data_IF_418921738653
#
_entry.id   IF_418921738653
#
_cell.length_a   1.000
_cell.length_b   1.000
_cell.length_c   1.000
_cell.angle_alpha   90.00
_cell.angle_beta   90.00
_cell.angle_gamma   90.00
#
_symmetry.space_group_name_H-M   'P 1'
#
loop_
_entity.id
_entity.type
_entity.pdbx_description
1 polymer ?
#
# COMPACT_ATOMS: atom_id res chain seq x y z
N UNK A 1 -18.54 9.92 -6.03
CA UNK A 1 -17.34 9.38 -5.79
C UNK A 1 -16.93 8.40 -5.59
N UNK A 2 -15.49 8.82 -6.48
CA UNK A 2 -14.98 7.49 -7.48
C UNK A 2 -14.49 6.73 -6.51
N UNK A 3 -13.87 6.71 -5.92
CA UNK A 3 -13.85 5.81 -4.58
C UNK A 3 -14.60 4.31 -3.87
N UNK A 4 -15.83 5.11 -4.54
CA UNK A 4 -17.40 4.25 -3.43
C UNK A 4 -17.74 2.98 -4.97
N UNK A 5 -17.05 3.37 -6.15
CA UNK A 5 -17.70 2.91 -7.16
C UNK A 5 -16.55 1.96 -7.73
N UNK A 6 -15.41 1.19 -7.03
CA UNK A 6 -14.40 1.05 -7.18
C UNK A 6 -13.89 0.14 -6.00
N UNK A 7 -13.62 -1.61 -7.07
CA UNK A 7 -13.05 -2.70 -5.83
C UNK A 7 -12.05 -2.61 -5.98
N UNK A 8 -10.78 -1.96 -6.15
CA UNK A 8 -9.81 -1.56 -4.78
C UNK A 8 -8.94 -0.31 -6.01
N UNK A 9 -7.87 -0.05 -5.07
CA UNK A 9 -7.07 1.08 -5.45
C UNK A 9 -5.61 0.56 -6.40
N UNK A 10 -5.67 0.82 -7.26
CA UNK A 10 -3.96 0.59 -7.96
C UNK A 10 -2.99 1.97 -7.66
N UNK A 11 -1.98 2.09 -6.33
CA UNK A 11 -1.28 3.22 -5.78
C UNK A 11 -0.15 3.20 -6.50
N UNK A 12 0.19 4.51 -7.32
CA UNK A 12 1.22 4.49 -7.77
C UNK A 12 1.94 5.77 -7.32
N UNK A 13 3.71 4.90 -6.53
CA UNK A 13 4.36 5.46 -5.47
C UNK A 13 5.35 6.62 -6.57
N UNK A 14 5.82 7.67 -6.38
CA UNK A 14 6.74 8.52 -6.77
C UNK A 14 8.56 7.48 -6.66
N UNK A 15 8.71 6.95 -6.13
CA UNK A 15 9.93 6.27 -5.65
C UNK A 15 9.48 4.48 -6.36
N UNK A 16 9.40 4.55 -6.92
CA UNK A 16 9.14 2.97 -8.20
C UNK A 16 10.57 2.06 -8.11
N UNK A 17 11.57 2.94 -8.64
CA UNK A 17 13.02 2.94 -9.01
C UNK A 17 14.00 3.24 -7.57
N UNK A 18 14.13 1.51 -7.62
CA UNK A 18 15.24 1.95 -6.32
C UNK A 18 16.60 2.36 -7.49
N UNK A 19 16.89 3.68 -6.98
CA UNK A 19 18.63 4.08 -7.45
C UNK A 19 19.60 3.23 -6.69
N UNK A 20 20.20 2.96 -7.77
CA UNK A 20 21.59 2.45 -7.21
C UNK A 20 22.04 3.21 -6.17
N UNK A 21 22.17 3.49 -5.26
CA UNK A 21 22.70 4.49 -4.65
C UNK A 21 22.44 3.87 -2.92
N UNK A 22 23.62 3.90 -1.82
CA UNK A 22 23.86 3.34 -0.55
C UNK A 22 22.58 4.45 -0.10
N UNK A 23 22.51 5.52 -0.46
CA UNK A 23 21.98 6.54 0.44
C UNK A 23 20.29 6.80 0.30
N UNK A 24 19.82 5.32 -0.43
CA UNK A 24 18.33 5.47 -1.13
C UNK A 24 17.76 4.01 -0.10
N UNK A 25 18.46 3.49 0.33
CA UNK A 25 17.92 2.28 0.69
C UNK A 25 17.08 1.94 1.24
N UNK A 26 16.09 3.34 2.05
CA UNK A 26 15.19 2.99 3.20
C UNK A 26 14.11 3.96 3.21
N UNK A 27 14.11 5.11 1.63
CA UNK A 27 13.02 5.57 1.23
C UNK A 27 11.95 5.01 0.61
N UNK A 28 11.07 4.36 1.59
CA UNK A 28 9.63 3.41 1.40
C UNK A 28 8.81 4.78 -0.48
N UNK A 29 8.72 5.49 -0.28
CA UNK A 29 8.59 6.81 -0.48
C UNK A 29 6.50 6.77 -0.52
N UNK A 30 6.43 6.03 0.62
CA UNK A 30 5.06 6.48 0.86
C UNK A 30 4.35 7.63 0.82
N UNK A 31 3.49 8.51 0.39
CA UNK A 31 3.23 9.77 -0.01
C UNK A 31 1.22 9.61 0.39
N UNK A 32 0.99 11.05 0.21
CA UNK A 32 -0.77 11.05 0.41
C UNK A 32 -1.56 10.38 -0.17
N UNK A 33 -1.40 9.62 -1.56
CA UNK A 33 -2.17 8.75 -2.24
C UNK A 33 -2.35 7.52 -2.02
N UNK A 34 -1.28 6.63 -0.62
CA UNK A 34 -1.01 5.72 -0.19
C UNK A 34 -2.69 5.57 0.90
N UNK A 35 -2.00 6.89 1.84
CA UNK A 35 -2.84 6.91 2.45
C UNK A 35 -4.28 7.08 2.57
N UNK A 36 -4.50 7.71 1.08
CA UNK A 36 -5.95 8.46 0.65
C UNK A 36 -6.54 7.07 0.54
N UNK A 37 -5.61 5.77 -0.46
CA UNK A 37 -6.61 4.48 -0.62
C UNK A 37 -6.49 3.53 0.57
N UNK A 38 -5.74 3.71 1.85
CA UNK A 38 -5.61 2.81 2.77
C UNK A 38 -7.35 3.34 3.58
N UNK A 39 -7.88 4.43 3.78
CA UNK A 39 -9.04 5.18 3.89
C UNK A 39 -10.15 4.62 3.92
N UNK A 40 -10.12 3.98 1.82
CA UNK A 40 -11.33 3.70 1.27
C UNK A 40 -11.19 2.29 0.69
N UNK A 41 -10.38 1.88 0.58
CA UNK A 41 -10.67 0.42 -0.53
C UNK A 41 -9.39 -0.65 0.40
N UNK A 42 -9.53 -1.78 -0.48
CA UNK A 42 -7.88 -2.74 -0.64
C UNK A 42 -7.17 -2.04 -1.54
N UNK A 43 -6.11 -1.94 -1.32
CA UNK A 43 -5.18 -1.66 -2.13
C UNK A 43 -4.01 -2.63 -2.50
N UNK A 44 -3.70 -2.29 -4.02
CA UNK A 44 -2.46 -2.53 -4.33
C UNK A 44 -1.58 -1.76 -4.45
N UNK A 45 -0.08 -1.38 -4.48
CA UNK A 45 1.16 -0.64 -4.32
C UNK A 45 2.42 -1.03 -5.37
N UNK A 46 2.61 0.19 -5.97
CA UNK A 46 3.55 -0.03 -7.15
C UNK A 46 4.72 1.12 -6.24
N UNK A 47 5.14 0.71 -5.78
CA UNK A 47 6.01 1.53 -4.28
C UNK A 47 7.67 0.61 -4.85
N UNK A 48 8.61 1.24 -4.00
CA UNK A 48 9.66 0.56 -4.01
C UNK A 48 9.98 -0.68 -3.34
N UNK A 49 10.91 -1.45 -2.82
CA UNK A 49 11.00 -2.47 -2.67
C UNK A 49 10.88 -2.33 -1.34
N UNK A 50 10.21 -3.99 -0.29
CA UNK A 50 9.59 -3.68 0.87
C UNK A 50 8.44 -2.50 1.45
N UNK A 51 8.24 -2.13 0.15
CA UNK A 51 7.05 -0.99 0.73
C UNK A 51 5.86 -1.48 1.74
N UNK A 52 5.15 -3.18 1.28
CA UNK A 52 4.33 -3.52 2.62
C UNK A 52 4.97 -3.81 3.82
N UNK A 53 5.98 -4.22 3.54
CA UNK A 53 6.93 -4.70 4.64
C UNK A 53 6.71 -3.52 5.80
N UNK A 54 7.22 -2.36 5.08
CA UNK A 54 7.34 -0.66 6.20
C UNK A 54 5.61 -0.30 6.07
N UNK A 55 4.66 -0.83 5.65
CA UNK A 55 3.63 -0.73 5.63
C UNK A 55 2.85 -1.32 7.14
N UNK A 56 3.13 -2.87 7.03
CA UNK A 56 3.11 -3.74 8.40
C UNK A 56 4.10 -2.94 9.31
N UNK A 57 4.88 -2.51 9.20
CA UNK A 57 5.40 -2.21 10.54
C UNK A 57 4.88 -1.15 11.18
N UNK A 58 4.17 -0.06 10.57
CA UNK A 58 3.35 1.21 10.67
C UNK A 58 1.98 0.53 11.76
N UNK A 59 1.67 -0.41 10.95
CA UNK A 59 0.47 -1.35 11.42
C UNK A 59 -0.91 -1.45 11.28
N UNK A 60 -0.63 -1.18 9.31
CA UNK A 60 -1.30 -1.28 8.62
C UNK A 60 -1.66 -2.87 7.87
N UNK A 61 -2.49 -3.24 7.70
CA UNK A 61 -3.40 -4.30 6.95
C UNK A 61 -3.00 -4.73 5.74
N UNK A 62 -2.70 -5.07 5.04
CA UNK A 62 -2.48 -5.58 3.01
C UNK A 62 -3.45 -6.46 3.16
N UNK A 63 -3.50 -6.60 2.10
CA UNK A 63 -4.36 -7.29 1.45
C UNK A 63 -4.18 -9.06 0.46
N UNK A 64 -3.39 -10.09 0.74
CA UNK A 64 -2.51 -10.85 0.86
C UNK A 64 -4.06 -11.72 -0.18
N UNK A 65 -4.76 -11.67 0.16
CA UNK A 65 -6.37 -12.82 0.31
C UNK A 65 -6.44 -12.14 -1.59
N UNK A 66 -6.26 -10.79 -1.48
CA UNK A 66 -6.58 -10.82 -3.20
C UNK A 66 -5.30 -10.26 -3.53
N UNK A 67 -4.07 -9.83 -3.32
CA UNK A 67 -2.89 -9.84 -4.66
C UNK A 67 -1.92 -10.56 -3.80
N UNK A 68 -1.29 -11.21 -5.07
CA UNK A 68 -0.20 -11.90 -4.19
C UNK A 68 1.15 -10.97 -3.97
N UNK A 69 1.10 -10.85 -2.91
CA UNK A 69 2.12 -9.71 -2.29
C UNK A 69 3.66 -9.79 -2.03
N UNK A 70 4.14 -11.37 -2.79
CA UNK A 70 5.56 -11.55 -3.09
C UNK A 70 6.33 -10.20 -3.81
N UNK A 71 5.49 -9.92 -4.45
CA UNK A 71 6.00 -8.96 -5.12
C UNK A 71 6.83 -8.08 -4.53
N UNK A 72 6.56 -7.64 -3.28
CA UNK A 72 7.35 -6.85 -2.32
C UNK A 72 8.79 -7.39 -2.00
N UNK A 73 9.00 -8.44 -2.37
CA UNK A 73 10.57 -8.77 -1.87
C UNK A 73 11.46 -9.24 -3.01
N UNK A 74 11.16 -8.26 -4.73
CA UNK A 74 11.23 -8.16 -5.95
C UNK A 74 12.51 -7.57 -5.84
N UNK A 75 13.92 -7.32 -5.87
CA UNK A 75 14.63 -6.19 -6.15
C UNK A 75 14.63 -5.76 -7.42
N UNK A 76 14.97 -6.62 -8.42
CA UNK A 76 14.23 -5.98 -9.79
C UNK A 76 12.98 -5.44 -10.08
N UNK A 77 13.27 -4.03 -10.50
CA UNK A 77 12.16 -3.00 -10.91
C UNK A 77 10.86 -3.74 -11.84
N UNK A 78 11.31 -4.09 -12.92
CA UNK A 78 10.96 -4.81 -13.77
C UNK A 78 10.31 -5.96 -13.79
N UNK A 79 11.21 -7.13 -13.14
CA UNK A 79 10.21 -8.13 -12.31
C UNK A 79 9.02 -8.20 -11.35
N UNK A 80 9.28 -7.13 -10.58
CA UNK A 80 8.82 -6.32 -9.35
C UNK A 80 6.82 -5.63 -10.43
N UNK A 81 7.56 -5.19 -11.19
CA UNK A 81 6.05 -4.43 -12.08
C UNK A 81 5.32 -5.69 -12.52
N UNK A 82 5.74 -6.70 -13.34
CA UNK A 82 5.27 -8.15 -14.22
C UNK A 82 4.65 -8.28 -12.85
N UNK A 83 5.29 -8.79 -11.45
CA UNK A 83 4.62 -9.73 -10.65
C UNK A 83 3.11 -8.52 -10.24
N UNK A 84 3.57 -7.88 -9.50
CA UNK A 84 2.11 -6.58 -9.69
C UNK A 84 0.94 -6.89 -10.89
N UNK A 85 1.89 -6.53 -11.98
CA UNK A 85 0.37 -6.59 -12.80
C UNK A 85 -0.32 -8.03 -13.11
N UNK A 86 0.31 -9.27 -13.23
CA UNK A 86 -0.04 -10.57 -12.48
C UNK A 86 -1.01 -10.94 -11.52
N UNK A 87 -0.61 -9.74 -10.38
CA UNK A 87 -1.54 -9.92 -9.35
C UNK A 87 -3.17 -9.19 -9.16
N UNK A 88 -2.90 -8.35 -10.34
CA UNK A 88 -3.88 -7.22 -10.71
C UNK A 88 -4.67 -8.54 -11.60
N UNK A 89 -4.31 -9.05 -12.71
CA UNK A 89 -5.02 -9.74 -13.11
C UNK A 89 -5.35 -10.66 -12.62
N UNK A 90 -5.10 -11.28 -12.09
CA UNK A 90 -5.70 -12.58 -11.27
C UNK A 90 -7.45 -11.78 -10.39
N UNK A 91 -6.63 -10.43 -9.82
CA UNK A 91 -8.22 -10.24 -8.88
C UNK A 91 -9.37 -9.57 -10.54
N UNK A 92 -9.03 -9.38 -11.33
CA UNK A 92 -9.56 -8.40 -12.73
C UNK A 92 -10.08 -10.05 -13.31
N UNK A 93 -9.95 -11.16 -12.88
CA UNK A 93 -10.54 -12.50 -13.43
C UNK A 93 -11.41 -13.66 -12.81
N UNK A 94 -11.40 -12.71 -11.36
CA UNK A 94 -12.42 -13.10 -10.13
C UNK A 94 -13.76 -12.99 -10.41
N UNK A 95 -14.62 -13.53 -10.22
CA UNK A 95 -15.94 -13.31 -10.70
C UNK A 95 -16.50 -12.52 -9.49
N UNK A 96 -17.68 -11.58 -9.57
CA UNK A 96 -17.98 -10.55 -8.51
C UNK A 96 -18.77 -11.70 -7.46
N UNK A 97 -18.74 -12.56 -7.48
CA UNK A 97 -19.17 -13.37 -5.93
C UNK A 97 -18.17 -13.99 -5.39
N UNK A 98 -17.29 -14.38 -5.92
CA UNK A 98 -16.06 -15.02 -5.13
C UNK A 98 -15.21 -13.79 -4.78
N UNK A 99 -15.24 -12.45 -5.92
CA UNK A 99 -14.67 -11.42 -4.82
C UNK A 99 -15.59 -10.72 -3.80
N UNK A 100 -16.95 -10.35 -3.58
CA UNK A 100 -17.99 -10.41 -2.23
C UNK A 100 -17.56 -11.08 -1.41
N UNK A 101 -17.57 -12.29 -1.70
CA UNK A 101 -17.19 -13.46 -0.49
C UNK A 101 -15.74 -13.55 0.28
N UNK A 102 -15.28 -13.04 -0.42
CA UNK A 102 -13.28 -12.35 0.48
C UNK A 102 -13.64 -11.15 0.83
N UNK A 103 -14.45 -10.15 0.18
CA UNK A 103 -14.42 -9.27 0.21
C UNK A 103 -14.86 -8.61 1.67
N UNK A 104 -15.86 -9.47 2.10
CA UNK A 104 -17.34 -9.66 2.83
C UNK A 104 -16.27 -9.78 4.32
N UNK A 105 -15.86 -11.27 3.76
CA UNK A 105 -15.18 -12.07 5.04
C UNK A 105 -13.96 -11.55 5.71
N UNK A 106 -13.14 -10.97 4.79
CA UNK A 106 -11.63 -10.62 5.63
C UNK A 106 -11.21 -9.00 4.77
N UNK A 107 -11.73 -8.54 4.00
CA UNK A 107 -11.09 -7.37 3.69
C UNK A 107 -11.74 -6.67 4.00
N UNK A 108 -13.10 -6.05 4.35
CA UNK A 108 -13.52 -4.90 5.79
C UNK A 108 -13.15 -4.74 6.51
N UNK A 109 -12.91 -5.56 7.10
CA UNK A 109 -12.24 -5.15 8.83
C UNK A 109 -10.80 -4.41 8.55
N UNK A 110 -9.77 -5.30 7.70
CA UNK A 110 -8.76 -4.43 7.09
C UNK A 110 -8.99 -3.24 6.91
N UNK A 111 -9.92 -2.73 5.86
CA UNK A 111 -10.00 -1.64 5.81
C UNK A 111 -10.48 -0.40 6.54
N UNK A 112 -11.69 -1.00 7.67
CA UNK A 112 -11.76 -0.19 8.53
C UNK A 112 -10.76 0.03 9.63
N UNK A 113 -9.79 -1.00 9.61
CA UNK A 113 -8.47 -0.90 10.98
C UNK A 113 -7.71 0.19 10.38
N UNK A 114 -7.28 -0.09 8.87
CA UNK A 114 -6.40 0.68 8.17
C UNK A 114 -7.09 2.92 8.54
N UNK A 115 -8.26 2.98 8.12
CA UNK A 115 -8.88 3.67 8.38
C UNK A 115 -8.91 4.53 9.52
N UNK A 116 -9.31 3.99 10.87
CA UNK A 116 -8.94 3.77 11.81
C UNK A 116 -7.72 4.30 12.52
N UNK A 117 -6.43 3.43 11.79
CA UNK A 117 -5.34 3.68 12.29
C UNK A 117 -4.57 5.00 11.34
N UNK A 118 -5.39 5.67 10.41
CA UNK A 118 -4.48 6.97 9.37
C UNK A 118 -5.68 7.82 10.21
N UNK A 119 -7.12 7.78 11.00
CA UNK A 119 -7.68 9.21 11.25
C UNK A 119 -7.27 9.18 12.60
N UNK A 120 -6.47 7.89 13.20
CA UNK A 120 -5.74 8.21 14.37
C UNK A 120 -5.13 9.61 15.10
N UNK A 121 -5.24 9.84 16.21
CA UNK A 121 -4.00 11.68 16.85
C UNK A 121 -3.06 10.78 16.87
N UNK A 122 -2.79 9.89 17.61
CA UNK A 122 -1.33 9.07 17.34
C UNK A 122 -0.50 9.23 16.30
N UNK A 123 -1.02 8.45 14.64
CA UNK A 123 -0.78 8.29 13.88
C UNK A 123 -0.10 9.64 13.45
N UNK A 124 -0.87 10.33 13.51
CA UNK A 124 -1.26 12.19 12.37
C UNK A 124 0.23 13.06 13.61
N UNK A 125 0.26 12.91 15.14
CA UNK A 125 1.22 12.81 15.79
C UNK A 125 2.69 12.41 15.96
N UNK A 126 2.79 10.97 14.82
CA UNK A 126 4.39 10.52 14.67
C UNK A 126 4.83 11.27 13.45
N UNK A 127 3.32 10.79 12.41
CA UNK A 127 4.01 11.48 11.10
C UNK A 127 4.58 13.51 10.85
N UNK A 128 3.98 14.16 11.92
CA UNK A 128 4.55 15.48 11.77
C UNK A 128 6.01 14.98 12.91
N UNK A 129 5.57 14.78 13.93
CA UNK A 129 7.27 14.89 14.90
C UNK A 129 7.99 14.51 13.48
N UNK A 130 7.89 13.61 13.19
CA UNK A 130 9.34 12.90 12.33
C UNK A 130 9.29 14.14 11.40
N UNK A 131 8.46 14.63 10.75
CA UNK A 131 8.58 15.76 9.27
C UNK A 131 9.28 16.51 10.33
N UNK A 132 8.91 17.42 11.28
CA UNK A 132 9.48 18.08 12.06
C UNK A 132 11.02 17.98 12.24
N UNK A 133 11.37 16.91 12.88
CA UNK A 133 12.64 16.15 13.12
C UNK A 133 13.42 16.35 11.94
N UNK A 134 12.86 15.94 10.92
CA UNK A 134 14.07 15.72 9.32
C UNK A 134 14.07 17.62 9.06
N UNK A 135 13.08 18.14 9.20
CA UNK A 135 13.07 19.66 8.90
C UNK A 135 14.01 20.21 9.68
N UNK A 136 14.30 20.33 10.90
CA UNK A 136 15.08 20.69 11.58
C UNK A 136 16.53 20.02 11.85
N UNK A 137 16.59 19.16 10.73
CA UNK A 137 18.05 18.59 10.72
C UNK A 137 19.30 18.96 9.74
N UNK A 138 17.85 19.91 8.82
CA UNK A 138 18.45 20.56 7.58
C UNK A 138 19.44 22.11 8.46
#
# INVERSE_FOLDING_TARGET
>A
DHYCDTYFSIVTESYFWSHHGEHYKHITGINEKTYKAMMLNPFIVLGGHGTLKHLKKLGFQTFPELFDESYDDIINHTDRLLAVVDSIEKVCKMDDKEFHSIYCKEIILKVIHNRELVASKKFKENIWSKFIKELLAL
#
